data_IF_477959027089
#
_entry.id   IF_477959027089
#
_cell.length_a   1.000
_cell.length_b   1.000
_cell.length_c   1.000
_cell.angle_alpha   90.00
_cell.angle_beta   90.00
_cell.angle_gamma   90.00
#
_symmetry.space_group_name_H-M   'P 1'
#
loop_
_entity.id
_entity.type
_entity.pdbx_description
1 polymer ?
#
# COMPACT_ATOMS: atom_id res chain seq x y z
N UNK A 1 -7.67 -11.58 16.94
CA UNK A 1 -7.45 -11.63 16.10
C UNK A 1 -6.40 -11.23 15.55
N UNK A 2 -6.02 -12.25 14.32
CA UNK A 2 -4.73 -12.21 13.50
C UNK A 2 -4.64 -11.52 11.87
N UNK A 3 -3.97 -10.38 12.03
CA UNK A 3 -3.87 -9.28 10.68
C UNK A 3 -2.13 -10.13 10.04
N UNK A 4 -2.36 -10.00 8.78
CA UNK A 4 -1.03 -10.32 8.14
C UNK A 4 -0.89 -9.38 7.26
N UNK A 5 -0.25 -8.56 6.93
CA UNK A 5 0.74 -7.57 6.06
C UNK A 5 1.77 -8.28 4.88
N UNK A 6 1.04 -7.99 3.44
CA UNK A 6 2.08 -8.35 2.53
C UNK A 6 2.47 -7.30 2.08
N UNK A 7 3.77 -7.06 2.00
CA UNK A 7 3.94 -6.14 1.19
C UNK A 7 5.56 -6.37 0.50
N UNK A 8 5.92 -5.56 -0.69
CA UNK A 8 7.30 -5.34 -1.48
C UNK A 8 8.24 -4.58 -1.15
N UNK A 9 8.55 -4.30 0.52
CA UNK A 9 9.61 -3.34 0.93
C UNK A 9 10.24 -3.71 1.80
N UNK A 10 11.42 -3.04 2.05
CA UNK A 10 12.40 -3.33 3.24
C UNK A 10 11.70 -2.50 4.50
N UNK A 11 11.99 -3.43 5.15
CA UNK A 11 11.02 -3.33 6.66
C UNK A 11 12.42 -2.33 7.90
N UNK A 12 12.11 -1.04 6.80
CA UNK A 12 12.46 0.54 6.96
C UNK A 12 11.81 1.35 8.22
N UNK A 13 12.05 1.88 9.03
CA UNK A 13 11.53 2.35 9.84
C UNK A 13 10.20 3.47 9.28
N UNK A 14 10.57 4.22 8.61
CA UNK A 14 9.74 5.25 7.88
C UNK A 14 8.34 4.69 7.01
N UNK A 15 8.31 3.41 6.88
CA UNK A 15 7.06 2.15 5.78
C UNK A 15 6.30 2.96 6.23
N UNK A 16 5.29 3.05 5.02
CA UNK A 16 4.13 2.83 5.33
C UNK A 16 3.57 2.03 5.90
N UNK A 17 3.74 0.54 5.46
CA UNK A 17 3.27 -0.89 5.80
C UNK A 17 3.93 -1.27 7.35
N UNK A 18 5.13 -0.91 7.60
CA UNK A 18 5.56 -0.95 8.76
C UNK A 18 5.17 -0.35 10.06
N UNK A 19 4.71 0.93 9.82
CA UNK A 19 3.95 1.56 10.73
C UNK A 19 2.35 1.19 10.79
N UNK A 20 1.43 1.00 10.02
CA UNK A 20 0.63 0.44 10.02
C UNK A 20 0.70 -0.86 10.86
N UNK A 21 1.70 -1.95 10.13
CA UNK A 21 1.83 -3.08 11.34
C UNK A 21 1.86 -3.07 12.97
N UNK A 22 2.60 -1.78 13.45
CA UNK A 22 2.91 -1.71 14.55
C UNK A 22 1.84 -0.89 15.48
N UNK A 23 1.29 -0.01 14.79
CA UNK A 23 -0.10 0.84 15.13
C UNK A 23 -1.01 -0.52 15.47
N UNK A 24 -1.67 -1.53 14.36
CA UNK A 24 -2.22 -2.94 14.74
C UNK A 24 -2.01 -3.55 16.11
N UNK A 25 -0.34 -3.56 16.55
CA UNK A 25 0.11 -4.64 17.48
C UNK A 25 -0.14 -3.70 18.80
N UNK A 26 -0.03 -1.99 18.64
CA UNK A 26 -0.36 -1.06 20.11
C UNK A 26 -1.55 -1.67 20.46
N UNK A 27 -2.14 -2.09 19.19
CA UNK A 27 -4.35 -1.85 19.75
C UNK A 27 -4.32 -3.69 19.67
N UNK A 28 -3.28 -4.43 20.43
CA UNK A 28 -3.48 -5.44 20.23
C UNK A 28 -4.05 -6.69 19.83
N UNK A 29 -3.54 -6.20 18.29
CA UNK A 29 -4.03 -7.47 17.25
C UNK A 29 -2.63 -8.21 17.14
N UNK A 30 -2.68 -9.34 17.07
CA UNK A 30 -1.24 -10.39 16.24
C UNK A 30 -1.48 -10.38 14.75
N UNK A 31 0.12 -9.63 14.73
CA UNK A 31 0.71 -8.73 13.72
C UNK A 31 1.46 -9.68 13.08
N UNK A 32 1.40 -10.13 11.87
CA UNK A 32 2.58 -11.05 10.87
C UNK A 32 2.89 -10.52 9.71
N UNK A 33 4.48 -10.38 9.36
CA UNK A 33 4.66 -9.55 8.72
C UNK A 33 5.57 -10.62 7.31
N UNK A 34 4.91 -10.05 5.85
CA UNK A 34 5.82 -10.99 4.76
C UNK A 34 5.94 -9.70 4.32
N UNK A 35 7.62 -9.62 4.48
CA UNK A 35 7.99 -8.52 3.97
C UNK A 35 8.91 -8.90 2.90
N UNK A 36 9.44 -8.45 1.67
CA UNK A 36 10.50 -8.67 0.58
C UNK A 36 11.31 -7.90 0.59
N UNK A 37 12.61 -8.18 1.00
CA UNK A 37 13.59 -7.02 0.97
C UNK A 37 13.88 -6.73 -0.14
N UNK A 38 14.87 -5.47 -0.16
CA UNK A 38 15.12 -4.61 -1.60
C UNK A 38 15.93 -5.29 -2.68
N UNK A 39 16.48 -6.73 -2.42
CA UNK A 39 16.80 -7.18 -3.89
C UNK A 39 16.18 -7.97 -4.30
N UNK A 40 15.22 -7.79 -4.95
CA UNK A 40 13.51 -8.15 -5.41
C UNK A 40 13.65 -8.66 -6.54
N UNK A 41 13.36 -9.88 -6.64
CA UNK A 41 12.56 -10.32 -8.20
C UNK A 41 11.46 -11.13 -7.93
N UNK A 42 10.49 -11.05 -8.93
CA UNK A 42 9.35 -12.31 -8.98
C UNK A 42 9.50 -13.92 -7.74
N UNK A 43 10.50 -14.06 -8.36
CA UNK A 43 10.82 -15.98 -7.96
C UNK A 43 11.23 -15.55 -5.96
N UNK A 44 11.83 -14.52 -5.50
CA UNK A 44 11.87 -14.43 -3.80
C UNK A 44 10.24 -14.44 -3.49
N UNK A 45 9.41 -13.01 -4.05
CA UNK A 45 8.39 -12.95 -3.77
C UNK A 45 7.48 -13.98 -3.52
N UNK A 46 7.30 -15.06 -4.84
CA UNK A 46 6.30 -16.47 -4.82
C UNK A 46 6.82 -17.16 -4.23
N UNK A 47 7.93 -17.69 -3.70
CA UNK A 47 8.46 -18.57 -2.76
C UNK A 47 8.55 -17.91 -1.32
N UNK A 48 8.30 -16.75 -0.94
CA UNK A 48 7.93 -15.92 0.37
C UNK A 48 6.45 -16.46 0.82
N UNK A 49 5.88 -15.83 -0.30
CA UNK A 49 4.03 -15.74 -0.38
C UNK A 49 3.84 -17.23 -0.10
N UNK A 50 4.79 -18.56 -1.03
CA UNK A 50 4.32 -20.45 -0.82
C UNK A 50 5.23 -20.66 0.63
N UNK A 51 6.32 -20.00 1.14
CA UNK A 51 6.43 -20.60 2.58
C UNK A 51 5.01 -20.13 3.33
N UNK A 52 4.84 -18.91 3.63
CA UNK A 52 3.93 -18.27 4.41
C UNK A 52 2.39 -19.15 4.60
N UNK A 53 1.84 -19.32 2.89
CA UNK A 53 0.78 -20.32 3.01
C UNK A 53 0.87 -21.63 3.42
N UNK A 54 2.45 -22.24 3.43
CA UNK A 54 2.73 -23.85 3.86
C UNK A 54 2.51 -23.77 5.32
N UNK A 55 2.83 -22.46 6.35
CA UNK A 55 2.99 -22.92 7.62
C UNK A 55 1.92 -22.42 8.31
N UNK A 56 0.92 -22.91 7.53
CA UNK A 56 -1.01 -23.20 8.01
C UNK A 56 -1.40 -21.84 8.45
N UNK A 57 -0.57 -20.60 7.86
CA UNK A 57 -1.37 -19.28 8.53
C UNK A 57 -2.76 -19.35 9.47
N UNK A 58 -2.67 -18.60 10.62
CA UNK A 58 -4.21 -18.82 11.03
C UNK A 58 -4.97 -17.73 10.79
N UNK A 59 -4.50 -16.24 9.92
CA UNK A 59 -4.47 -14.79 9.91
C UNK A 59 -6.32 -14.98 9.26
N UNK A 60 -7.07 -14.29 10.09
CA UNK A 60 -7.94 -13.15 10.22
C UNK A 60 -8.59 -12.38 9.17
N UNK A 61 -7.01 -11.69 8.79
CA UNK A 61 -7.63 -10.66 7.72
C UNK A 61 -5.96 -10.70 7.17
N UNK A 62 -5.95 -10.57 5.77
CA UNK A 62 -5.31 -10.47 5.26
C UNK A 62 -4.77 -9.62 4.30
N UNK A 63 -3.80 -8.10 5.03
CA UNK A 63 -3.47 -6.84 3.47
C UNK A 63 -2.60 -6.93 2.74
N UNK A 64 -2.44 -6.85 1.80
CA UNK A 64 -1.87 -6.87 0.63
C UNK A 64 -1.65 -5.65 0.18
N UNK A 65 -0.01 -4.68 0.38
CA UNK A 65 -0.18 -3.44 -0.22
C UNK A 65 0.62 -3.42 -1.71
N UNK A 66 -0.16 -3.07 -2.48
CA UNK A 66 0.38 -3.38 -4.10
C UNK A 66 0.54 -2.35 -4.17
N UNK A 67 1.92 -2.25 -4.59
CA UNK A 67 2.72 -0.88 -5.18
C UNK A 67 2.99 -1.26 -6.60
N UNK A 68 2.33 -1.83 -7.16
CA UNK A 68 1.92 -2.48 -8.68
C UNK A 68 3.51 -2.75 -9.26
N UNK A 69 4.13 -3.22 -8.66
CA UNK A 69 5.38 -3.61 -8.80
C UNK A 69 5.70 -5.57 -8.69
N UNK A 70 4.69 -5.71 -8.30
CA UNK A 70 4.51 -7.41 -8.00
C UNK A 70 3.27 -7.93 -8.37
N UNK A 71 3.17 -9.23 -8.68
CA UNK A 71 2.13 -9.81 -9.15
C UNK A 71 2.30 -11.36 -8.86
N UNK A 72 1.64 -12.06 -7.88
CA UNK A 72 1.56 -13.56 -7.63
C UNK A 72 0.47 -13.86 -7.81
N UNK A 73 -0.15 -15.19 -8.50
CA UNK A 73 -1.09 -15.91 -8.16
C UNK A 73 -1.29 -16.68 -7.26
N UNK A 74 -0.65 -16.69 -6.06
CA UNK A 74 -0.30 -16.89 -5.05
C UNK A 74 -1.33 -16.44 -3.97
N UNK A 75 -1.78 -14.84 -4.18
CA UNK A 75 -2.25 -13.71 -3.58
C UNK A 75 -3.57 -14.03 -3.89
N UNK A 76 -4.57 -14.53 -3.17
CA UNK A 76 -5.84 -15.32 -3.51
C UNK A 76 -6.55 -15.70 -2.78
N UNK A 77 -7.26 -15.01 -2.26
CA UNK A 77 -8.50 -15.83 -1.44
C UNK A 77 -8.90 -16.85 -1.34
N UNK A 78 -8.95 -17.42 -2.58
CA UNK A 78 -9.22 -19.27 -2.38
C UNK A 78 -7.77 -19.92 -1.84
N UNK A 79 -6.78 -19.33 -1.80
CA UNK A 79 -5.67 -19.71 -0.98
C UNK A 79 -6.11 -20.19 0.48
N UNK A 80 -6.38 -19.45 1.23
CA UNK A 80 -6.30 -19.11 2.59
C UNK A 80 -7.98 -18.53 2.59
N UNK A 81 -9.36 -19.51 2.50
CA UNK A 81 -10.30 -19.51 2.59
C UNK A 81 -10.93 -18.32 3.81
N UNK A 82 -10.18 -19.11 4.87
CA UNK A 82 -10.56 -18.54 6.19
C UNK A 82 -10.35 -17.13 6.68
N UNK A 83 -9.68 -16.52 5.79
CA UNK A 83 -8.91 -14.94 5.77
C UNK A 83 -9.74 -14.06 5.21
N UNK A 84 -9.92 -12.85 5.39
CA UNK A 84 -10.25 -12.10 4.92
C UNK A 84 -9.25 -11.00 4.18
N UNK A 85 -9.45 -11.22 2.88
CA UNK A 85 -8.62 -10.60 1.69
C UNK A 85 -8.84 -9.22 1.38
N UNK A 86 -7.95 -8.24 1.87
CA UNK A 86 -7.87 -6.66 1.21
C UNK A 86 -6.48 -6.27 0.45
N UNK A 87 -6.77 -5.80 -0.97
CA UNK A 87 -6.12 -4.75 -1.60
C UNK A 87 -6.00 -3.95 -1.69
N UNK A 88 -4.69 -3.63 -0.82
CA UNK A 88 -4.40 -2.33 -1.32
C UNK A 88 -3.80 -2.09 -2.71
N UNK A 89 -4.32 -0.83 -3.63
CA UNK A 89 -4.10 -0.69 -5.08
C UNK A 89 -3.24 0.28 -5.02
N UNK A 90 -1.93 0.40 -5.22
CA UNK A 90 -1.53 1.45 -5.54
C UNK A 90 -0.98 1.86 -6.97
N UNK A 91 -0.71 3.06 -6.93
CA UNK A 91 -0.72 4.00 -8.03
C UNK A 91 -1.88 4.29 -9.17
N UNK A 92 -3.22 3.87 -8.62
CA UNK A 92 -4.03 4.19 -9.38
C UNK A 92 -4.28 6.03 -9.38
N UNK A 93 -4.81 6.33 -10.74
CA UNK A 93 -5.48 5.99 -11.63
C UNK A 93 -4.22 5.37 -12.72
N UNK A 94 -3.13 5.65 -12.68
CA UNK A 94 -2.12 5.06 -13.78
C UNK A 94 -1.75 3.60 -14.04
N UNK A 95 -2.42 2.66 -12.94
CA UNK A 95 -1.91 1.27 -12.80
C UNK A 95 -3.54 0.93 -12.61
N UNK A 96 -4.61 1.33 -13.08
CA UNK A 96 -5.62 0.92 -12.96
C UNK A 96 -5.69 -0.39 -13.34
N UNK A 97 -5.93 -0.83 -14.89
CA UNK A 97 -5.59 -1.55 -15.81
C UNK A 97 -4.61 -2.66 -15.53
N UNK A 98 -3.61 -2.21 -14.66
CA UNK A 98 -2.95 -3.55 -14.19
C UNK A 98 -3.78 -4.27 -12.74
N UNK A 99 -4.01 -3.35 -12.33
CA UNK A 99 -4.45 -3.57 -10.88
C UNK A 99 -5.74 -4.43 -10.76
N UNK A 100 -6.78 -3.74 -11.41
CA UNK A 100 -8.16 -4.57 -12.02
C UNK A 100 -7.99 -5.85 -11.52
N UNK A 101 -6.93 -6.49 -12.81
CA UNK A 101 -7.33 -8.29 -12.87
C UNK A 101 -7.22 -8.55 -11.62
N UNK A 102 -6.01 -7.99 -10.51
CA UNK A 102 -5.40 -8.43 -9.38
C UNK A 102 -6.88 -8.23 -8.12
N UNK A 103 -7.77 -7.35 -8.38
CA UNK A 103 -8.31 -7.31 -7.34
C UNK A 103 -9.74 -8.22 -7.48
N UNK A 104 -9.89 -8.48 -8.44
CA UNK A 104 -10.97 -9.95 -8.13
C UNK A 104 -10.60 -11.22 -7.69
N UNK A 105 -9.25 -11.32 -7.01
CA UNK A 105 -8.47 -12.00 -6.17
C UNK A 105 -8.90 -12.17 -4.42
N UNK A 106 -9.41 -10.86 -4.38
CA UNK A 106 -9.55 -10.45 -3.21
C UNK A 106 -11.05 -10.21 -2.57
N UNK A 107 -11.27 -10.02 -1.33
CA UNK A 107 -12.40 -9.54 -0.92
C UNK A 107 -13.25 -8.32 -1.02
N UNK A 108 -12.03 -7.13 -0.71
CA UNK A 108 -11.81 -6.02 -1.29
C UNK A 108 -10.57 -5.47 -1.75
N UNK A 109 -11.17 -4.13 -2.31
CA UNK A 109 -10.01 -3.27 -3.33
C UNK A 109 -9.83 -1.89 -1.99
N UNK A 110 -8.99 -1.65 -1.98
CA UNK A 110 -8.54 0.38 -1.17
C UNK A 110 -8.10 0.66 -2.30
N UNK A 111 -8.39 2.38 -2.57
CA UNK A 111 -7.72 2.78 -3.35
C UNK A 111 -7.47 4.45 -3.07
N UNK A 112 -6.62 4.96 -3.25
CA UNK A 112 -6.34 6.42 -2.93
C UNK A 112 -7.00 7.20 -3.87
N UNK A 113 -7.48 6.55 -4.43
CA UNK A 113 -7.73 7.67 -6.06
C UNK A 113 -9.81 7.09 -6.31
N UNK A 114 -10.36 8.29 -5.80
CA UNK A 114 -11.99 8.61 -5.76
C UNK A 114 -12.37 7.77 -7.08
N UNK A 115 -11.98 8.04 -8.13
CA UNK A 115 -12.61 8.30 -9.43
C UNK A 115 -12.54 6.59 -10.07
N UNK A 116 -10.86 6.15 -9.32
CA UNK A 116 -10.52 4.36 -9.98
C UNK A 116 -11.62 3.44 -8.73
N UNK A 117 -12.27 4.23 -7.40
CA UNK A 117 -12.72 3.46 -6.61
C UNK A 117 -14.41 3.42 -6.95
N UNK A 118 -14.84 4.43 -7.75
CA UNK A 118 -16.11 4.09 -8.91
C UNK A 118 -15.94 3.62 -9.97
N UNK A 119 -14.83 3.07 -10.61
CA UNK A 119 -14.55 2.36 -11.90
C UNK A 119 -14.52 1.03 -11.30
N UNK A 120 -13.85 0.48 -10.22
CA UNK A 120 -13.71 -0.84 -9.60
C UNK A 120 -15.21 -1.27 -9.22
N UNK A 121 -16.04 -0.58 -8.73
CA UNK A 121 -17.48 -0.44 -8.26
C UNK A 121 -18.01 -1.31 -9.39
N UNK A 122 -17.90 0.28 -10.57
CA UNK A 122 -18.56 -0.50 -11.61
C UNK A 122 -18.52 -1.48 -12.42
N UNK A 123 -17.10 -2.02 -12.56
CA UNK A 123 -16.75 -3.05 -12.91
C UNK A 123 -17.02 -4.69 -12.05
N UNK A 124 -17.73 -4.80 -10.82
CA UNK A 124 -18.00 -5.00 -9.52
C UNK A 124 -16.95 -5.48 -8.52
N UNK A 125 -15.87 -4.89 -8.31
CA UNK A 125 -15.37 -4.78 -7.40
C UNK A 125 -15.75 -4.17 -6.23
N UNK A 126 -15.61 -4.60 -4.92
CA UNK A 126 -16.14 -3.91 -4.18
C UNK A 126 -15.14 -3.00 -3.50
N UNK A 127 -14.95 -2.39 -3.09
CA UNK A 127 -13.43 -1.18 -3.60
C UNK A 127 -14.06 -0.14 -2.51
N UNK A 128 -12.99 0.64 -1.89
CA UNK A 128 -13.63 2.15 -1.14
C UNK A 128 -12.25 2.47 -0.98
N UNK A 129 -12.21 4.00 -0.49
CA UNK A 129 -11.59 4.78 -0.44
C UNK A 129 -10.35 4.52 0.62
N UNK A 130 -9.43 4.70 0.45
CA UNK A 130 -8.50 4.85 1.57
C UNK A 130 -7.29 5.88 1.25
N UNK A 131 -7.48 6.75 2.07
CA UNK A 131 -6.40 8.03 2.20
C UNK A 131 -4.96 7.39 2.44
N UNK A 132 -3.56 8.03 1.92
CA UNK A 132 -2.51 7.63 2.64
C UNK A 132 -2.63 8.08 3.75
N UNK A 133 -1.80 7.82 4.56
CA UNK A 133 -1.72 8.27 6.22
C UNK A 133 -0.32 8.48 6.11
N UNK A 134 0.36 9.53 7.21
CA UNK A 134 1.66 9.86 8.10
C UNK A 134 1.76 9.72 9.27
N UNK A 135 2.32 8.75 9.89
CA UNK A 135 3.11 7.99 11.25
C UNK A 135 3.37 9.48 11.56
N UNK A 136 2.50 9.79 12.66
CA UNK A 136 2.37 11.31 13.76
C UNK A 136 4.25 10.70 14.63
N UNK A 137 4.12 9.29 14.70
CA UNK A 137 5.56 9.19 15.65
C UNK A 137 7.18 9.20 15.17
N UNK A 138 7.10 9.34 13.55
CA UNK A 138 8.28 9.09 12.45
C UNK A 138 8.15 10.57 11.75
N UNK A 139 6.69 11.10 11.47
CA UNK A 139 6.52 12.21 10.68
C UNK A 139 5.96 13.44 11.27
N UNK A 140 6.59 14.19 11.71
CA UNK A 140 6.00 15.41 12.99
C UNK A 140 6.49 16.83 12.51
N UNK A 141 6.20 17.98 12.98
CA UNK A 141 6.51 18.78 12.50
C UNK A 141 7.94 19.45 13.48
N UNK A 142 8.99 19.71 13.16
CA UNK A 142 10.04 20.37 13.79
C UNK A 142 9.55 21.64 14.49
N UNK A 143 9.52 21.79 15.44
CA UNK A 143 9.49 22.96 16.15
C UNK A 143 10.44 23.34 16.66
N UNK A 144 10.26 24.34 16.58
CA UNK A 144 11.52 26.14 16.43
C UNK A 144 12.13 26.07 15.00
N UNK A 145 11.41 25.69 14.18
CA UNK A 145 12.35 25.68 12.70
C UNK A 145 11.78 26.83 11.80
N UNK A 146 11.84 27.86 11.33
CA UNK A 146 11.03 28.51 10.33
C UNK A 146 11.00 28.30 9.01
N UNK A 147 10.06 28.25 8.31
CA UNK A 147 9.48 27.23 7.45
C UNK A 147 10.67 28.18 6.48
N UNK A 148 11.58 27.57 5.40
CA UNK A 148 12.11 28.50 4.64
C UNK A 148 11.46 28.55 3.28
N UNK A 149 10.18 28.02 2.68
CA UNK A 149 9.78 27.49 1.79
C UNK A 149 8.69 27.64 2.06
N UNK A 150 7.49 28.16 0.80
CA UNK A 150 6.10 27.88 1.06
C UNK A 150 5.63 26.75 0.44
N UNK A 151 5.98 26.03 -0.61
CA UNK A 151 5.78 24.55 -0.69
C UNK A 151 7.33 23.64 -0.82
N UNK A 152 6.70 22.66 -0.91
CA UNK A 152 8.01 21.72 -0.76
C UNK A 152 7.39 20.44 -1.68
N UNK A 153 7.45 19.97 -2.89
CA UNK A 153 7.28 19.09 -3.67
C UNK A 153 8.42 18.06 -3.57
N UNK A 154 8.39 16.67 -3.38
CA UNK A 154 9.13 15.45 -3.89
C UNK A 154 8.89 15.30 -5.18
N UNK A 155 9.78 14.60 -5.76
CA UNK A 155 10.14 14.12 -7.50
C UNK A 155 9.52 12.95 -7.15
N UNK A 156 8.17 12.93 -7.87
CA UNK A 156 7.47 12.40 -8.24
C UNK A 156 7.50 12.26 -10.38
N UNK A 157 7.05 11.37 -10.78
CA UNK A 157 6.75 11.79 -12.15
C UNK A 157 5.54 13.31 -12.42
N UNK A 158 4.80 13.15 -11.58
CA UNK A 158 4.03 15.01 -11.49
C UNK A 158 4.91 16.07 -11.37
N UNK A 159 5.70 16.04 -10.40
CA UNK A 159 6.48 16.92 -9.82
C UNK A 159 6.98 18.26 -10.55
N UNK A 160 8.03 17.70 -11.82
CA UNK A 160 8.36 18.84 -12.47
C UNK A 160 7.03 19.67 -13.46
N UNK A 161 5.95 18.83 -13.12
CA UNK A 161 4.62 19.87 -13.75
C UNK A 161 4.41 20.97 -12.87
N UNK A 162 4.52 20.60 -11.68
CA UNK A 162 3.81 21.53 -10.53
C UNK A 162 4.94 22.69 -9.97
N UNK A 163 6.43 22.22 -10.41
CA UNK A 163 7.25 23.45 -10.07
C UNK A 163 7.05 24.14 -11.39
N UNK A 164 7.00 23.80 -12.36
CA UNK A 164 6.76 24.50 -13.70
C UNK A 164 5.44 25.74 -13.16
N UNK A 165 4.68 24.72 -12.79
CA UNK A 165 3.44 25.90 -12.54
C UNK A 165 3.47 26.79 -11.84
N UNK A 166 4.22 26.33 -10.49
CA UNK A 166 4.71 27.64 -9.23
C UNK A 166 5.25 28.67 -9.87
N UNK A 167 6.67 28.55 -10.86
CA UNK A 167 7.26 29.32 -11.06
C UNK A 167 6.90 30.15 -11.95
N UNK A 168 5.82 30.32 -12.80
CA UNK A 168 5.13 31.04 -13.96
C UNK A 168 3.82 31.85 -13.26
N UNK A 169 3.77 31.54 -12.11
CA UNK A 169 2.85 32.32 -10.87
C UNK A 169 3.22 32.88 -9.87
N UNK A 170 5.13 32.73 -9.36
CA UNK A 170 5.44 33.60 -8.48
C UNK A 170 6.77 34.78 -8.85
N UNK A 171 6.26 35.15 -10.28
CA UNK A 171 6.72 36.35 -10.75
C UNK A 171 5.99 37.89 -11.02
N UNK A 172 5.08 37.80 -10.18
CA UNK A 172 4.24 38.73 -9.72
C UNK A 172 4.62 40.05 -8.46
#
# INVERSE_FOLDING_TARGET
>A
MKITFIYAFENEEWSTPLSLAYEFEERGWDVGIVSIGSNRNQSYFDTDIKNWLEEKDDSDIVLFMDWGRFDSPLLDKEKLPSAFWIQESGDDPQNFENNFPKSKRFNITLSADADSVEEYKKRGIDAYWWTHFADTKVQFPIKDIEPQYNAVTTRGQGGSQFLDTLTLHGNG
#
